data_IF_148689586752
#
_entry.id   IF_148689586752
#
_cell.length_a   1.000
_cell.length_b   1.000
_cell.length_c   1.000
_cell.angle_alpha   90.00
_cell.angle_beta   90.00
_cell.angle_gamma   90.00
#
_symmetry.space_group_name_H-M   'P 1'
#
loop_
_entity.id
_entity.type
_entity.pdbx_description
1 polymer ?
#
# COMPACT_ATOMS: atom_id res chain seq x y z
N UNK A 1 17.89 -24.18 6.41
CA UNK A 1 17.17 -22.66 6.46
C UNK A 1 15.33 -22.89 6.86
N UNK A 2 15.08 -22.24 7.50
CA UNK A 2 13.29 -23.23 8.73
C UNK A 2 12.58 -23.48 7.54
N UNK A 3 11.98 -24.10 7.41
CA UNK A 3 11.12 -24.78 6.01
C UNK A 3 9.57 -23.78 6.03
N UNK A 4 9.04 -24.10 4.37
CA UNK A 4 7.99 -23.29 4.50
C UNK A 4 7.00 -24.69 4.82
N UNK A 5 5.97 -24.48 5.77
CA UNK A 5 4.83 -25.27 6.11
C UNK A 5 3.26 -24.26 5.56
N UNK A 6 2.11 -25.11 5.15
CA UNK A 6 1.02 -24.79 4.78
C UNK A 6 0.14 -25.47 5.33
N UNK A 7 -0.87 -25.11 6.52
CA UNK A 7 -1.61 -25.77 7.13
C UNK A 7 -3.13 -25.02 7.01
N UNK A 8 -3.71 -26.31 6.82
CA UNK A 8 -5.41 -25.04 7.13
C UNK A 8 -6.26 -26.27 6.26
N UNK A 9 -7.34 -25.88 6.42
CA UNK A 9 -8.83 -26.74 6.15
C UNK A 9 -9.43 -25.75 5.30
N UNK A 10 -10.41 -26.68 4.20
CA UNK A 10 -11.13 -25.50 3.08
C UNK A 10 -12.51 -26.63 3.26
N UNK A 11 -13.33 -26.22 3.23
CA UNK A 11 -14.72 -26.47 3.85
C UNK A 11 -15.64 -26.09 2.71
N UNK A 12 -16.06 -26.29 1.94
CA UNK A 12 -16.81 -25.82 0.92
C UNK A 12 -18.52 -26.11 1.21
N UNK A 13 -18.69 -26.95 2.27
CA UNK A 13 -19.71 -27.03 2.86
C UNK A 13 -20.38 -25.89 3.52
N UNK A 14 -19.12 -25.45 4.36
CA UNK A 14 -19.86 -24.60 5.34
C UNK A 14 -18.90 -23.18 5.22
N UNK A 15 -18.81 -22.91 4.00
CA UNK A 15 -18.10 -21.99 3.36
C UNK A 15 -16.97 -20.86 4.00
N UNK A 16 -16.08 -22.23 4.51
CA UNK A 16 -14.86 -21.67 5.22
C UNK A 16 -13.49 -21.97 5.07
N UNK A 17 -13.20 -20.97 5.15
CA UNK A 17 -11.01 -21.49 4.88
C UNK A 17 -10.51 -21.09 6.35
N UNK A 18 -9.50 -22.21 6.50
CA UNK A 18 -8.63 -21.72 7.87
C UNK A 18 -7.57 -22.07 7.33
N UNK A 19 -6.15 -20.73 6.85
CA UNK A 19 -5.03 -21.13 6.56
C UNK A 19 -3.97 -20.64 6.91
N UNK A 20 -3.12 -21.19 7.56
CA UNK A 20 -1.77 -20.99 7.92
C UNK A 20 -0.47 -20.87 7.16
N UNK A 21 -0.02 -20.36 6.59
CA UNK A 21 1.39 -20.55 6.04
C UNK A 21 2.35 -19.67 7.00
N UNK A 22 3.88 -20.45 7.25
CA UNK A 22 4.61 -20.27 7.59
C UNK A 22 5.72 -20.26 6.58
N UNK A 23 6.95 -18.98 6.87
CA UNK A 23 8.02 -18.68 5.37
C UNK A 23 8.82 -18.56 6.63
N UNK A 24 9.62 -19.24 7.02
CA UNK A 24 11.03 -19.67 7.39
C UNK A 24 12.12 -18.81 6.28
N UNK A 25 12.10 -19.25 4.85
CA UNK A 25 12.77 -18.11 4.12
C UNK A 25 12.23 -18.29 2.87
N UNK A 26 11.87 -17.93 1.28
CA UNK A 26 12.00 -18.04 0.48
C UNK A 26 12.28 -17.01 -0.14
N UNK A 27 12.84 -17.50 -1.59
CA UNK A 27 13.52 -16.29 -2.74
C UNK A 27 12.45 -17.33 -4.23
N UNK A 28 12.19 -16.26 -4.80
CA UNK A 28 11.04 -16.47 -5.89
C UNK A 28 11.17 -15.26 -6.74
N UNK A 29 12.09 -14.93 -7.99
CA UNK A 29 12.78 -14.35 -9.11
C UNK A 29 13.00 -13.03 -7.74
N UNK A 30 12.65 -12.14 -8.13
CA UNK A 30 12.92 -10.67 -7.47
C UNK A 30 12.35 -10.44 -5.97
N UNK A 31 11.56 -11.60 -5.05
CA UNK A 31 11.02 -11.90 -4.04
C UNK A 31 11.89 -12.33 -3.43
N UNK A 32 11.82 -11.82 -2.58
CA UNK A 32 12.73 -12.70 -0.87
C UNK A 32 11.84 -12.66 0.11
N UNK A 33 11.52 -13.24 1.03
CA UNK A 33 10.55 -13.89 2.26
C UNK A 33 11.47 -14.18 3.56
N UNK A 34 11.59 -13.36 4.92
CA UNK A 34 12.32 -14.51 5.50
C UNK A 34 11.34 -13.80 7.11
N UNK A 35 11.27 -15.21 7.76
CA UNK A 35 10.71 -15.29 8.78
C UNK A 35 9.04 -14.42 8.63
N UNK A 36 8.23 -15.28 7.66
CA UNK A 36 6.66 -14.77 7.57
C UNK A 36 5.66 -15.60 8.36
N UNK A 37 4.94 -14.82 8.73
CA UNK A 37 3.73 -15.95 8.89
C UNK A 37 2.74 -14.90 8.05
N UNK A 38 1.52 -15.83 7.13
CA UNK A 38 0.19 -15.46 6.69
C UNK A 38 -1.03 -16.28 7.21
N UNK A 39 -2.35 -15.76 7.66
CA UNK A 39 -3.00 -16.72 7.95
C UNK A 39 -4.63 -15.84 7.41
N UNK A 40 -5.29 -16.92 7.02
CA UNK A 40 -6.49 -16.18 6.36
C UNK A 40 -7.53 -17.31 7.24
N UNK A 41 -8.77 -16.81 7.86
CA UNK A 41 -10.04 -17.58 8.61
C UNK A 41 -10.75 -16.82 8.23
N UNK A 42 -11.86 -17.14 7.43
CA UNK A 42 -12.91 -16.86 6.60
C UNK A 42 -14.10 -18.01 6.54
N UNK A 43 -15.26 -17.12 6.98
CA UNK A 43 -16.79 -18.06 7.25
C UNK A 43 -17.44 -17.28 6.29
N UNK A 44 -18.28 -17.58 5.51
CA UNK A 44 -19.03 -16.99 4.08
C UNK A 44 -18.19 -15.49 4.14
N UNK A 45 -18.86 -14.21 3.98
CA UNK A 45 -18.61 -12.79 3.86
C UNK A 45 -17.62 -12.68 4.53
N UNK A 46 -17.35 -13.00 5.66
CA UNK A 46 -16.63 -12.64 6.95
C UNK A 46 -15.44 -12.82 7.14
N UNK A 47 -14.40 -12.34 7.61
CA UNK A 47 -13.16 -13.02 8.04
C UNK A 47 -12.05 -12.20 8.08
N UNK A 48 -11.00 -12.58 8.90
CA UNK A 48 -9.56 -11.80 8.66
C UNK A 48 -8.71 -12.60 7.76
N UNK A 49 -7.82 -11.23 7.10
CA UNK A 49 -6.51 -12.08 6.39
C UNK A 49 -5.53 -11.49 7.31
N UNK A 50 -4.30 -11.68 7.74
CA UNK A 50 -3.40 -11.12 7.87
C UNK A 50 -1.94 -11.66 7.36
N UNK A 51 -1.00 -10.91 6.87
CA UNK A 51 -0.08 -11.10 6.69
C UNK A 51 1.22 -10.21 7.44
N UNK A 52 2.47 -11.07 8.21
CA UNK A 52 3.51 -10.27 8.72
C UNK A 52 4.61 -10.90 8.41
N UNK A 53 6.17 -10.32 8.78
CA UNK A 53 7.09 -10.81 8.76
C UNK A 53 8.39 -9.58 9.07
N UNK A 54 9.23 -10.12 9.01
CA UNK A 54 10.96 -9.74 8.92
C UNK A 54 11.34 -8.46 7.67
N UNK A 55 12.07 -9.86 6.90
CA UNK A 55 12.42 -9.31 5.94
C UNK A 55 11.90 -9.70 4.40
N UNK A 56 11.05 -8.73 4.04
CA UNK A 56 10.61 -8.47 2.52
C UNK A 56 11.47 -7.47 1.84
N UNK A 57 12.27 -8.55 0.52
CA UNK A 57 12.71 -7.86 -0.26
C UNK A 57 12.25 -7.43 -2.11
N UNK A 58 11.26 -6.73 -2.45
CA UNK A 58 10.77 -6.68 -3.55
C UNK A 58 11.52 -5.83 -4.30
N UNK A 59 12.19 -6.05 -5.48
CA UNK A 59 13.30 -5.14 -6.19
C UNK A 59 13.95 -4.36 -5.59
N UNK A 60 14.08 -3.21 -5.61
CA UNK A 60 14.84 -2.18 -5.18
C UNK A 60 14.28 -1.94 -3.64
N UNK A 61 13.40 -2.33 -3.00
CA UNK A 61 12.53 -2.15 -2.21
C UNK A 61 12.83 -3.44 -0.88
N UNK A 62 13.38 -2.28 0.37
CA UNK A 62 13.97 -3.82 1.45
C UNK A 62 13.22 -3.32 2.96
N UNK A 63 12.46 -4.06 3.98
CA UNK A 63 12.22 -4.57 4.71
C UNK A 63 12.82 -4.97 6.04
N UNK A 64 12.28 -4.59 7.27
CA UNK A 64 12.84 -5.14 7.96
C UNK A 64 11.66 -5.30 9.21
N UNK A 65 10.52 -4.91 8.55
CA UNK A 65 9.04 -5.29 9.21
C UNK A 65 8.12 -5.16 7.77
N UNK A 66 7.51 -5.73 8.12
CA UNK A 66 5.69 -5.82 6.95
C UNK A 66 4.65 -5.90 7.92
N UNK A 67 3.55 -5.44 7.80
CA UNK A 67 2.43 -5.99 8.32
C UNK A 67 1.31 -5.70 7.44
N UNK A 68 0.28 -6.92 7.09
CA UNK A 68 -0.84 -6.42 6.26
C UNK A 68 -1.82 -7.40 6.88
N UNK A 69 -3.20 -6.68 7.35
CA UNK A 69 -4.41 -7.07 8.14
C UNK A 69 -5.37 -6.67 6.77
N UNK A 70 -6.51 -7.61 6.73
CA UNK A 70 -7.58 -6.93 6.14
C UNK A 70 -8.83 -7.73 7.04
N UNK A 71 -9.94 -7.06 7.34
CA UNK A 71 -10.67 -7.47 8.22
C UNK A 71 -11.94 -7.23 6.78
N UNK A 72 -12.85 -8.66 6.02
CA UNK A 72 -13.97 -8.87 5.16
C UNK A 72 -15.27 -8.58 6.42
N UNK A 73 -16.02 -7.97 6.13
CA UNK A 73 -17.18 -7.66 6.36
C UNK A 73 -18.18 -7.71 5.04
N UNK A 74 -18.84 -8.90 4.81
CA UNK A 74 -19.60 -8.55 3.75
C UNK A 74 -19.05 -7.99 2.77
N UNK A 75 -19.52 -6.91 2.10
CA UNK A 75 -18.79 -6.36 0.46
C UNK A 75 -17.87 -5.49 0.73
N UNK A 76 -16.73 -5.33 2.14
CA UNK A 76 -16.21 -4.17 2.60
C UNK A 76 -15.13 -4.91 3.14
N UNK A 77 -13.99 -5.02 2.70
CA UNK A 77 -12.52 -5.40 3.22
C UNK A 77 -11.94 -3.98 3.67
N UNK A 78 -11.51 -3.99 5.17
CA UNK A 78 -11.46 -3.18 5.92
C UNK A 78 -9.70 -3.20 5.62
N UNK A 79 -8.80 -2.78 5.54
CA UNK A 79 -7.42 -3.26 5.43
C UNK A 79 -6.16 -1.75 6.53
N UNK A 80 -5.07 -2.33 6.97
CA UNK A 80 -4.40 -1.91 7.31
C UNK A 80 -3.36 -2.25 7.17
N UNK A 81 -2.02 -1.73 6.51
CA UNK A 81 -0.72 -2.10 5.79
C UNK A 81 0.49 -1.13 6.69
N UNK A 82 1.31 -1.96 7.21
CA UNK A 82 2.37 -1.14 7.88
C UNK A 82 3.62 -1.74 6.87
N UNK A 83 4.65 -0.84 6.76
CA UNK A 83 6.37 -1.35 6.11
C UNK A 83 7.28 -0.11 7.41
N UNK A 84 8.27 -1.06 7.79
CA UNK A 84 9.00 -0.55 8.08
C UNK A 84 10.81 -0.98 6.65
N UNK A 85 11.24 0.13 6.60
CA UNK A 85 12.00 0.40 5.04
C UNK A 85 13.86 0.17 5.74
N UNK A 86 14.32 -0.06 4.68
CA UNK A 86 16.09 0.17 5.52
C UNK A 86 16.62 1.12 3.97
N UNK A 87 15.37 1.23 3.28
CA UNK A 87 15.92 2.23 2.22
C UNK A 87 15.86 3.84 2.83
N UNK A 88 17.38 4.96 2.32
CA UNK A 88 17.07 6.05 3.07
C UNK A 88 16.14 7.24 2.46
N UNK A 89 15.69 6.88 1.43
CA UNK A 89 14.68 7.49 0.55
C UNK A 89 13.56 7.10 1.19
N UNK A 90 12.78 6.25 1.34
CA UNK A 90 11.31 5.62 2.03
C UNK A 90 11.79 4.91 2.80
N UNK A 91 11.15 5.72 4.27
CA UNK A 91 11.13 4.73 5.88
C UNK A 91 9.96 4.63 5.92
N UNK A 92 9.35 4.36 6.96
CA UNK A 92 8.11 4.04 7.51
C UNK A 92 7.12 4.48 6.56
N UNK A 93 5.91 3.28 6.13
CA UNK A 93 4.77 3.25 5.53
C UNK A 93 3.81 2.86 6.64
N UNK A 94 2.63 3.58 6.57
CA UNK A 94 1.53 3.12 7.60
C UNK A 94 0.30 3.55 6.51
N UNK A 95 -0.57 3.04 6.27
CA UNK A 95 -2.21 3.21 5.43
C UNK A 95 -3.14 2.38 5.98
N UNK A 96 -3.97 2.85 6.12
CA UNK A 96 -5.48 2.66 6.77
C UNK A 96 -6.05 3.21 5.68
N UNK A 97 -7.50 1.87 5.25
CA UNK A 97 -8.51 2.24 4.53
C UNK A 97 -9.58 0.90 4.27
N UNK A 98 -10.66 1.37 3.63
CA UNK A 98 -10.94 -0.09 2.94
C UNK A 98 -11.27 0.11 1.41
N UNK A 99 -11.94 -1.45 0.91
CA UNK A 99 -12.29 -1.62 -0.42
C UNK A 99 -13.14 -2.21 -0.60
N UNK A 100 -13.96 -1.62 -1.36
CA UNK A 100 -15.48 -2.12 -1.87
C UNK A 100 -15.42 -2.18 -3.63
N UNK A 101 -16.66 -3.30 -4.07
CA UNK A 101 -16.87 -2.89 -5.16
C UNK A 101 -17.66 -1.44 -5.95
N UNK A 102 -16.69 -1.57 -6.71
CA UNK A 102 -17.17 -0.10 -7.88
C UNK A 102 -17.53 -0.52 -9.13
N UNK A 103 -17.87 0.38 -10.19
CA UNK A 103 -18.56 -0.09 -11.84
C UNK A 103 -17.46 -0.47 -12.55
N UNK A 104 -15.96 0.37 -12.20
CA UNK A 104 -14.89 -0.14 -12.92
C UNK A 104 -13.69 -0.59 -12.54
N UNK A 105 -14.08 -2.03 -11.19
CA UNK A 105 -13.31 -2.25 -10.02
C UNK A 105 -13.14 -2.44 -8.95
N UNK A 106 -12.55 -2.21 -7.84
CA UNK A 106 -12.25 -1.57 -6.87
C UNK A 106 -12.09 -0.19 -6.09
N UNK A 107 -13.37 0.79 -5.12
CA UNK A 107 -12.59 1.74 -4.99
C UNK A 107 -12.15 1.34 -3.74
N UNK A 108 -11.00 2.01 -3.35
CA UNK A 108 -10.25 1.77 -2.38
C UNK A 108 -10.53 3.50 -1.44
N UNK A 109 -10.72 3.59 -0.42
CA UNK A 109 -11.10 5.27 0.12
C UNK A 109 -10.10 4.91 1.69
N UNK A 110 -8.91 5.97 1.14
CA UNK A 110 -7.87 5.80 2.41
C UNK A 110 -8.43 6.74 3.84
N UNK A 111 -8.64 6.61 4.72
CA UNK A 111 -9.15 6.84 5.82
C UNK A 111 -7.80 7.10 6.65
N UNK A 112 -6.58 6.75 6.56
CA UNK A 112 -5.26 7.45 7.46
C UNK A 112 -4.37 7.15 6.72
N UNK A 113 -2.81 7.58 6.69
CA UNK A 113 -1.69 6.95 6.11
C UNK A 113 -0.59 7.85 6.55
N UNK A 114 0.21 7.17 6.64
CA UNK A 114 1.96 8.06 6.55
C UNK A 114 3.05 7.63 5.70
N UNK A 115 3.82 8.23 5.07
CA UNK A 115 5.56 7.83 4.78
C UNK A 115 6.14 8.70 4.93
N UNK A 116 7.38 8.10 5.38
CA UNK A 116 8.42 8.93 5.98
C UNK A 116 9.62 8.91 4.25
N UNK A 117 9.10 9.88 3.83
CA UNK A 117 10.44 10.17 2.12
C UNK A 117 11.42 11.33 2.83
N UNK A 118 12.61 10.79 2.44
CA UNK A 118 13.52 11.37 2.32
C UNK A 118 13.83 12.46 3.93
N UNK A 119 14.23 11.47 5.14
CA UNK A 119 13.54 11.43 6.36
C UNK A 119 12.42 12.54 6.79
N UNK A 120 11.32 12.35 6.30
CA UNK A 120 10.34 13.23 6.77
C UNK A 120 9.32 13.09 6.11
N UNK A 121 8.55 12.67 7.42
CA UNK A 121 7.19 12.09 7.54
C UNK A 121 6.11 13.24 6.65
N UNK A 122 5.46 12.58 5.80
CA UNK A 122 4.38 13.23 4.94
C UNK A 122 3.27 12.49 5.48
N UNK A 123 2.00 12.64 5.59
CA UNK A 123 0.69 12.47 5.58
C UNK A 123 -0.13 12.16 4.20
N UNK A 124 -0.73 11.13 4.01
CA UNK A 124 -1.90 11.43 3.07
C UNK A 124 -3.26 12.14 3.42
N UNK A 125 -3.52 12.05 2.56
CA UNK A 125 -4.89 13.76 2.33
C UNK A 125 -5.93 12.78 3.36
N UNK A 126 -6.73 13.32 3.99
CA UNK A 126 -7.92 12.48 4.58
C UNK A 126 -8.77 12.49 3.60
N UNK A 127 -9.79 11.49 3.09
CA UNK A 127 -10.79 11.40 2.09
C UNK A 127 -10.23 11.16 0.47
N UNK A 128 -8.86 10.57 0.51
CA UNK A 128 -7.93 10.41 -0.59
C UNK A 128 -8.70 8.83 -1.29
N UNK A 129 -9.77 8.99 -2.37
CA UNK A 129 -9.64 7.17 -2.84
C UNK A 129 -9.07 7.69 -4.56
N UNK A 130 -9.11 6.48 -4.65
CA UNK A 130 -8.91 5.74 -6.42
C UNK A 130 -9.34 4.39 -6.35
N UNK A 131 -9.63 4.17 -7.58
CA UNK A 131 -10.38 2.77 -8.70
C UNK A 131 -9.25 2.43 -9.02
N UNK A 132 -8.77 1.15 -8.67
CA UNK A 132 -8.26 0.34 -9.38
C UNK A 132 -8.88 -0.76 -10.37
N UNK A 133 -8.62 -1.04 -11.51
CA UNK A 133 -9.62 -1.86 -12.63
C UNK A 133 -8.47 -2.60 -13.76
N UNK A 134 -9.17 -3.81 -14.37
CA UNK A 134 -8.55 -3.59 -15.52
C UNK A 134 -8.13 -2.95 -16.44
N UNK A 135 -6.90 -2.24 -16.76
CA UNK A 135 -6.65 -0.90 -17.68
C UNK A 135 -7.28 -0.08 -17.23
N UNK A 136 -7.95 0.19 -15.66
CA UNK A 136 -8.40 1.47 -15.14
C UNK A 136 -8.04 1.84 -14.06
N UNK A 137 -7.26 3.00 -13.98
CA UNK A 137 -7.11 4.01 -12.93
C UNK A 137 -7.73 5.36 -12.49
N UNK A 138 -8.47 5.55 -11.50
CA UNK A 138 -9.00 6.88 -10.88
C UNK A 138 -8.64 7.02 -9.70
N UNK A 139 -8.21 8.28 -9.55
CA UNK A 139 -7.42 8.95 -8.42
C UNK A 139 -8.52 10.43 -8.22
N UNK A 140 -8.82 10.59 -7.07
CA UNK A 140 -9.45 11.64 -6.55
C UNK A 140 -8.95 12.08 -5.08
N UNK A 141 -8.58 13.32 -5.09
CA UNK A 141 -8.74 13.82 -3.14
C UNK A 141 -6.74 13.09 -2.97
N UNK A 142 -6.08 12.27 -4.03
CA UNK A 142 -4.95 11.64 -3.23
C UNK A 142 -3.87 12.91 -3.42
N UNK A 143 -3.21 12.63 -1.99
CA UNK A 143 -1.94 13.15 -2.52
C UNK A 143 -0.92 13.20 -0.62
N UNK A 144 -0.27 13.92 -0.24
CA UNK A 144 1.12 14.05 0.87
C UNK A 144 0.97 15.44 1.15
N UNK A 145 0.66 15.53 2.38
CA UNK A 145 0.73 16.36 3.21
C UNK A 145 1.71 16.29 4.04
N UNK A 146 2.17 17.86 4.23
CA UNK A 146 3.45 17.74 5.40
C UNK A 146 3.84 19.65 5.51
N UNK A 147 3.46 19.68 7.19
CA UNK A 147 3.12 21.53 7.25
C UNK A 147 2.55 22.11 6.34
N UNK A 148 3.53 22.90 5.99
CA UNK A 148 3.10 23.75 5.05
C UNK A 148 3.60 23.44 2.81
N UNK A 149 3.59 22.28 3.11
CA UNK A 149 3.86 21.57 1.97
C UNK A 149 2.99 20.31 1.25
N UNK A 150 2.70 20.63 0.59
CA UNK A 150 1.57 19.71 -0.32
C UNK A 150 1.89 19.20 -1.69
N UNK A 151 1.92 17.93 -2.22
CA UNK A 151 1.86 16.98 -3.08
C UNK A 151 0.57 16.76 -3.56
N UNK A 152 -0.52 16.90 -4.37
CA UNK A 152 -1.60 17.01 -4.82
C UNK A 152 -1.72 15.75 -5.89
N UNK A 153 -2.63 15.32 -6.16
CA UNK A 153 -3.17 13.83 -7.53
C UNK A 153 -4.57 14.43 -7.59
N UNK A 154 -4.57 15.99 -8.51
CA UNK A 154 -5.57 16.29 -8.46
C UNK A 154 -6.68 15.39 -9.65
N UNK A 155 -6.85 14.74 -10.54
CA UNK A 155 -7.38 13.90 -11.32
C UNK A 155 -6.09 12.90 -12.11
N UNK A 156 -6.29 11.42 -12.07
CA UNK A 156 -6.04 10.42 -13.16
C UNK A 156 -6.97 9.46 -13.45
N UNK A 157 -7.60 9.89 -14.97
CA UNK A 157 -8.72 8.76 -15.39
C UNK A 157 -8.09 8.18 -16.88
N UNK A 158 -8.43 7.40 -17.57
CA UNK A 158 -8.39 6.10 -18.38
C UNK A 158 -8.15 7.64 -19.70
N UNK A 159 -7.10 7.84 -19.64
CA UNK A 159 -6.08 8.94 -20.95
C UNK A 159 -6.37 10.63 -20.91
N UNK A 160 -6.20 10.78 -19.65
CA UNK A 160 -5.73 12.50 -19.09
C UNK A 160 -4.40 12.57 -18.88
N UNK A 161 -3.42 11.49 -18.73
CA UNK A 161 -2.25 11.73 -17.81
C UNK A 161 -2.59 11.89 -16.57
N UNK A 162 -1.18 11.63 -15.83
CA UNK A 162 -0.78 12.45 -14.33
C UNK A 162 -0.83 14.13 -14.17
N UNK A 163 -2.18 14.67 -13.58
CA UNK A 163 -1.45 15.95 -12.79
C UNK A 163 -1.32 16.49 -11.81
N UNK A 164 0.08 16.28 -11.16
CA UNK A 164 0.19 16.94 -9.86
C UNK A 164 0.23 18.09 -9.68
N UNK A 165 -0.14 18.49 -8.65
CA UNK A 165 -0.02 20.23 -7.79
C UNK A 165 1.12 20.22 -6.68
N UNK A 166 1.85 20.89 -7.05
CA UNK A 166 3.08 21.09 -5.76
C UNK A 166 2.63 22.44 -5.19
N UNK A 167 2.10 22.57 -3.83
CA UNK A 167 2.18 23.93 -3.30
C UNK A 167 3.01 23.82 -1.76
N UNK A 168 3.66 24.88 -1.30
CA UNK A 168 4.98 25.45 -1.10
C UNK A 168 5.81 25.14 -0.70
N UNK A 169 6.10 24.79 -2.03
CA UNK A 169 7.87 24.07 -2.23
C UNK A 169 8.64 25.56 -3.34
N UNK A 170 9.44 25.86 -2.46
CA UNK A 170 10.88 26.72 -3.15
C UNK A 170 11.59 25.83 -3.97
N UNK A 171 11.09 26.24 -5.31
CA UNK A 171 11.78 26.04 -6.69
C UNK A 171 13.16 26.84 -6.56
N UNK A 172 14.11 26.64 -6.54
CA UNK A 172 15.15 26.85 -6.89
C UNK A 172 15.12 26.01 -8.29
N UNK A 173 15.12 27.82 -9.24
CA UNK A 173 15.08 28.27 -10.78
C UNK A 173 16.98 28.14 -10.97
N UNK A 174 17.43 26.57 -11.52
CA UNK A 174 19.06 26.26 -11.59
C UNK A 174 18.54 27.21 -12.85
N UNK A 175 19.51 28.26 -12.89
CA UNK A 175 20.30 29.38 -13.96
C UNK A 175 18.89 29.60 -14.78
N UNK A 176 18.83 31.37 -14.32
CA UNK A 176 18.55 32.64 -15.30
C UNK A 176 19.59 32.92 -15.94
N UNK A 177 20.69 32.61 -16.66
CA UNK A 177 21.63 32.89 -17.55
C UNK A 177 21.06 34.54 -18.12
N UNK A 178 21.25 35.43 -17.12
CA UNK A 178 20.88 37.09 -17.84
C UNK A 178 22.12 36.88 -19.23
N UNK A 179 21.84 37.15 -19.55
CA UNK A 179 23.18 37.38 -21.38
C UNK A 179 23.08 38.91 -20.77
N UNK A 180 24.78 39.41 -20.96
CA UNK A 180 24.11 41.22 -21.20
C UNK A 180 24.07 41.69 -22.50
N UNK A 181 23.39 42.56 -22.16
CA UNK A 181 22.94 43.28 -23.58
C UNK A 181 23.90 44.43 -23.84
#
# INVERSE_FOLDING_TARGET
>A
ALPISINGNVNYKLNKIDINVDIGKLSYGNLFLKDFNAYADILDDYGTVRIQGKELKMNNLMSDRFTCSVELNDQIAQYEISMNTKNKELGNFSLKGFMESAVHGYLHQIKSGNVDLYGKTWYLTENGHFIVGKNYLEVENLGLVRNDQKIHFAHMNDHLGVKAILDGFDIDLLNAVALPI
#
